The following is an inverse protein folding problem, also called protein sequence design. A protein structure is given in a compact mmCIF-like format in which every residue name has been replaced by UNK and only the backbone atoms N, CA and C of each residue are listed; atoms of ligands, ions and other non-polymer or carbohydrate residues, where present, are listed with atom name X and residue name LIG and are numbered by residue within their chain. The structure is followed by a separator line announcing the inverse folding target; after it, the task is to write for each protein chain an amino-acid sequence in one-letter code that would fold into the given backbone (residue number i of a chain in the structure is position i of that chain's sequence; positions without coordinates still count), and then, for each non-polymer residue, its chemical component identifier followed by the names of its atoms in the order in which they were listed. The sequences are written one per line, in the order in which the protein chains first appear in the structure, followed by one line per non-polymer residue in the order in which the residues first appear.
data_IF_721623517904
#
_entry.id   IF_721623517904
#
_cell.length_a   1.000
_cell.length_b   1.000
_cell.length_c   1.000
_cell.angle_alpha   90.00
_cell.angle_beta   90.00
_cell.angle_gamma   90.00
#
_symmetry.space_group_name_H-M   'P 1'
#
loop_
_entity.id
_entity.type
_entity.pdbx_description
1 polymer ?
#
# COMPACT_ATOMS: atom_id res chain seq x y z
N UNK A 1 3.56 16.21 -19.94
CA UNK A 1 2.24 15.18 -19.85
C UNK A 1 0.79 16.35 -19.43
N UNK A 2 0.21 16.19 -20.83
CA UNK A 2 -1.18 17.47 -20.11
C UNK A 2 -2.26 16.66 -18.96
N UNK A 3 -1.68 17.07 -18.08
CA UNK A 3 -3.19 17.63 -16.77
C UNK A 3 -4.16 18.07 -17.14
N UNK A 4 -5.31 18.05 -17.37
CA UNK A 4 -5.93 16.72 -16.58
C UNK A 4 -6.37 15.37 -17.46
N UNK A 5 -5.74 14.35 -16.90
CA UNK A 5 -6.12 12.61 -17.62
C UNK A 5 -7.32 12.77 -18.03
N UNK A 6 -8.40 12.26 -18.99
CA UNK A 6 -9.68 11.68 -19.49
C UNK A 6 -10.64 11.24 -18.18
N UNK A 7 -11.63 11.21 -17.86
CA UNK A 7 -12.37 10.89 -16.40
C UNK A 7 -12.36 9.24 -16.63
N UNK A 8 -12.36 8.36 -18.21
CA UNK A 8 -12.00 6.93 -17.89
C UNK A 8 -10.71 6.87 -17.38
N UNK A 9 -9.31 7.14 -17.62
CA UNK A 9 -8.30 6.92 -17.57
C UNK A 9 -8.44 6.70 -16.09
N UNK A 10 -8.51 8.35 -15.44
CA UNK A 10 -8.08 8.39 -13.74
C UNK A 10 -8.99 7.64 -13.39
N UNK A 11 -10.30 7.01 -13.43
CA UNK A 11 -10.80 5.83 -12.81
C UNK A 11 -10.06 4.59 -13.13
N UNK A 12 -9.40 4.46 -13.98
CA UNK A 12 -8.61 3.26 -14.19
C UNK A 12 -7.03 2.94 -13.27
N UNK A 13 -6.63 4.26 -13.63
CA UNK A 13 -5.57 4.64 -12.27
C UNK A 13 -6.19 4.47 -11.12
N UNK A 14 -7.25 5.01 -10.75
CA UNK A 14 -7.48 4.95 -9.12
C UNK A 14 -7.47 3.22 -8.78
N UNK A 15 -8.37 2.40 -9.95
CA UNK A 15 -8.23 1.02 -9.41
C UNK A 15 -7.28 0.37 -9.32
N UNK A 16 -6.35 1.01 -10.09
CA UNK A 16 -4.39 0.12 -10.35
C UNK A 16 -3.80 0.36 -8.96
N UNK A 17 -4.06 1.71 -8.65
CA UNK A 17 -3.44 2.06 -6.99
C UNK A 17 -3.89 1.55 -5.90
N UNK A 18 -5.53 0.98 -5.97
CA UNK A 18 -6.25 0.28 -5.42
C UNK A 18 -5.91 -1.04 -5.05
N UNK A 19 -5.71 -1.72 -5.97
CA UNK A 19 -5.43 -3.56 -6.35
C UNK A 19 -3.63 -3.29 -5.61
N UNK A 20 -2.84 -2.42 -6.42
CA UNK A 20 -1.94 -2.21 -5.97
C UNK A 20 -1.41 -2.06 -4.29
N UNK A 21 -2.30 -1.13 -4.24
CA UNK A 21 -1.67 -0.81 -2.61
C UNK A 21 -2.54 -2.49 -1.38
N UNK A 22 -3.64 -2.77 -2.09
CA UNK A 22 -4.21 -3.98 -1.65
C UNK A 22 -3.28 -5.14 -1.61
N UNK A 23 -2.62 -5.35 -2.46
CA UNK A 23 -1.26 -6.61 -2.57
C UNK A 23 -0.75 -6.47 -2.13
N UNK A 24 0.16 -5.24 -2.31
CA UNK A 24 1.20 -4.67 -1.33
C UNK A 24 0.81 -4.69 0.50
N UNK A 25 -0.59 -3.96 0.73
CA UNK A 25 -0.69 -4.52 2.23
C UNK A 25 -0.87 -5.96 2.64
N UNK A 26 -1.14 -6.94 1.74
CA UNK A 26 -1.45 -8.50 2.10
C UNK A 26 0.04 -8.92 1.92
N UNK A 27 0.68 -8.50 1.16
CA UNK A 27 2.44 -9.31 1.06
C UNK A 27 2.68 -8.45 1.89
N UNK A 28 2.95 -7.01 2.52
CA UNK A 28 3.85 -6.81 4.10
C UNK A 28 2.80 -7.41 5.47
N UNK A 29 1.99 -7.79 5.04
CA UNK A 29 1.11 -8.20 6.13
C UNK A 29 1.74 -9.78 6.78
N UNK A 30 1.79 -10.50 5.34
CA UNK A 30 2.01 -12.07 5.34
C UNK A 30 3.25 -11.87 5.75
N UNK A 31 4.39 -10.79 5.43
CA UNK A 31 5.60 -10.95 5.81
C UNK A 31 6.49 -10.73 7.61
N UNK A 32 5.16 -9.80 8.03
CA UNK A 32 5.15 -9.24 9.20
C UNK A 32 4.64 -10.55 10.13
N UNK A 33 3.65 -11.40 9.78
CA UNK A 33 3.42 -12.58 10.48
C UNK A 33 4.64 -13.41 10.23
N UNK A 34 5.55 -13.93 9.66
CA UNK A 34 6.58 -14.80 9.18
C UNK A 34 7.49 -14.26 10.37
N UNK A 35 7.81 -12.89 10.51
CA UNK A 35 8.56 -11.90 11.75
C UNK A 35 8.51 -12.62 12.92
N UNK A 36 7.13 -12.34 12.98
CA UNK A 36 6.12 -12.55 14.25
C UNK A 36 6.36 -14.21 14.75
N UNK A 37 6.52 -15.58 13.55
CA UNK A 37 6.95 -16.57 14.03
C UNK A 37 8.00 -16.88 14.64
N UNK A 38 8.88 -16.00 13.41
CA UNK A 38 10.36 -16.00 13.80
C UNK A 38 10.93 -15.44 15.28
N UNK A 39 10.04 -14.15 15.53
CA UNK A 39 10.48 -13.64 16.86
C UNK A 39 10.03 -14.92 18.14
N UNK A 40 9.03 -15.37 17.76
CA UNK A 40 8.50 -16.57 18.83
C UNK A 40 9.60 -17.75 18.88
N UNK A 41 10.04 -18.16 18.00
CA UNK A 41 11.08 -19.44 17.96
C UNK A 41 12.26 -18.71 18.20
N UNK A 42 13.05 -17.61 18.11
CA UNK A 42 14.18 -17.55 18.00
C UNK A 42 14.54 -16.50 18.89
N UNK A 43 13.83 -15.84 19.50
CA UNK A 43 13.61 -14.38 20.47
C UNK A 43 14.04 -13.15 19.99
N UNK A 44 14.55 -12.18 20.42
CA UNK A 44 15.13 -10.96 19.88
C UNK A 44 16.29 -10.84 18.79
N UNK A 45 17.22 -12.43 18.94
CA UNK A 45 18.21 -12.33 18.26
C UNK A 45 17.78 -12.54 16.54
N UNK A 46 16.18 -12.50 16.79
CA UNK A 46 16.12 -13.21 14.81
C UNK A 46 15.39 -11.95 13.98
N UNK A 47 15.70 -10.98 14.91
CA UNK A 47 14.97 -9.40 14.37
C UNK A 47 15.97 -8.56 13.43
N UNK A 48 16.16 -8.72 12.57
CA UNK A 48 16.61 -7.95 11.35
C UNK A 48 15.63 -6.77 11.40
N UNK A 49 16.90 -5.75 11.96
CA UNK A 49 16.38 -4.36 12.29
C UNK A 49 15.87 -3.75 10.43
N UNK A 50 16.54 -3.60 9.98
CA UNK A 50 16.86 -3.40 8.44
C UNK A 50 15.67 -3.86 7.72
N UNK A 51 15.38 -5.27 7.80
CA UNK A 51 14.14 -5.70 7.04
C UNK A 51 12.75 -5.40 8.00
N UNK A 52 13.06 -4.87 8.89
CA UNK A 52 11.70 -4.67 9.54
C UNK A 52 11.75 -3.01 9.37
N UNK A 53 12.49 -2.28 9.57
CA UNK A 53 12.33 -1.22 8.62
C UNK A 53 12.00 -0.33 7.16
N UNK A 54 12.04 -1.96 6.50
CA UNK A 54 11.62 -1.83 5.19
C UNK A 54 10.44 -2.12 5.36
N UNK A 55 10.32 -2.89 5.81
CA UNK A 55 8.45 -3.42 5.89
C UNK A 55 7.85 -2.41 6.15
N UNK A 56 8.34 -1.45 7.56
CA UNK A 56 7.41 -0.23 7.67
C UNK A 56 6.85 0.47 7.09
N UNK A 57 8.09 0.85 5.70
CA UNK A 57 7.81 1.40 4.88
C UNK A 57 7.20 1.37 3.71
N UNK A 58 7.64 0.34 3.33
CA UNK A 58 6.63 -0.90 2.49
C UNK A 58 5.15 -0.57 3.09
N UNK A 59 4.82 -0.66 4.18
CA UNK A 59 3.81 -0.67 5.12
C UNK A 59 2.93 1.04 4.43
N UNK A 60 3.64 1.75 5.01
CA UNK A 60 3.27 3.19 4.62
C UNK A 60 2.69 3.43 3.20
N UNK A 61 3.90 2.81 2.42
CA UNK A 61 3.38 2.91 0.95
C UNK A 61 2.28 2.38 0.42
N UNK A 62 2.02 1.04 1.34
CA UNK A 62 0.78 0.56 0.79
C UNK A 62 -0.61 1.71 1.39
N UNK A 63 -0.58 1.87 2.48
CA UNK A 63 -1.19 3.20 2.46
C UNK A 63 -1.89 4.25 2.16
N UNK A 64 -0.62 4.50 1.83
CA UNK A 64 -0.72 5.79 1.01
C UNK A 64 -1.11 5.60 -0.65
N UNK A 65 -0.73 4.45 -0.89
CA UNK A 65 -1.56 4.08 -2.53
C UNK A 65 -2.70 4.08 -2.15
N UNK A 66 -3.00 3.38 -1.29
CA UNK A 66 -4.51 3.32 -1.12
C UNK A 66 -5.49 4.55 -1.15
N UNK A 67 -5.28 5.58 0.16
CA UNK A 67 -5.24 6.65 -0.02
C UNK A 67 -5.44 7.46 -1.31
N UNK A 68 -4.02 6.93 -2.04
CA UNK A 68 -4.32 8.06 -3.27
C UNK A 68 -5.62 7.46 -4.44
N UNK A 69 -5.84 6.12 -4.17
CA UNK A 69 -6.38 5.65 -5.16
C UNK A 69 -7.93 5.89 -5.05
N UNK A 70 -8.16 5.77 -3.42
CA UNK A 70 -9.45 6.26 -3.16
C UNK A 70 -9.81 7.72 -3.67
N UNK A 71 -8.78 8.63 -3.08
CA UNK A 71 -8.81 10.10 -3.20
C UNK A 71 -9.37 9.87 -4.51
N UNK A 72 -8.82 9.36 -5.65
CA UNK A 72 -8.88 9.27 -7.07
C UNK A 72 -10.54 8.84 -7.27
N UNK A 73 -10.92 8.19 -6.41
CA UNK A 73 -12.46 7.51 -6.83
C UNK A 73 -13.53 8.78 -6.65
N UNK A 74 -13.08 9.74 -5.05
CA UNK A 74 -13.88 10.51 -4.82
C UNK A 74 -13.79 11.85 -5.64
N UNK A 75 -12.64 12.20 -6.24
CA UNK A 75 -12.52 13.28 -7.52
C UNK A 75 -13.41 13.26 -8.48
N UNK A 76 -14.69 14.13 -8.26
CA UNK A 76 -15.45 14.65 -9.30
C UNK A 76 -16.97 13.96 -9.33
N UNK A 77 -17.65 14.06 -7.50
CA UNK A 77 -18.96 14.61 -7.38
C UNK A 77 -18.96 16.07 -7.62
N UNK A 78 -18.33 16.90 -7.79
CA UNK A 78 -18.31 18.26 -8.69
C UNK A 78 -19.63 18.30 -8.79
N UNK A 79 -21.05 18.34 -8.72
CA UNK A 79 -21.97 18.83 -9.74
C UNK A 79 -21.78 19.73 -10.95
N UNK A 80 -21.95 19.50 -12.66
CA UNK A 80 -22.53 19.72 -13.23
C UNK A 80 -23.91 19.16 -13.99
#
# INVERSE_FOLDING_TARGET
MSWPLPPTTRRLVGWLFLIAGFLLLLGVGLRLGVVYYEYQQLGSAALNSTRLILSLMMLVAAMLMLRYGWRERRGNDTVD
#
